data_IF_639878640020
#
_entry.id   IF_639878640020
#
_cell.length_a   1.000
_cell.length_b   1.000
_cell.length_c   1.000
_cell.angle_alpha   90.00
_cell.angle_beta   90.00
_cell.angle_gamma   90.00
#
_symmetry.space_group_name_H-M   'P 1'
#
loop_
_entity.id
_entity.type
_entity.pdbx_description
1 polymer ?
#
# COMPACT_ATOMS: atom_id res chain seq x y z
N UNK A 1 -21.75 11.64 1.60
CA UNK A 1 -21.00 11.63 1.02
C UNK A 1 -18.86 11.10 2.19
N UNK A 2 -18.67 10.02 2.11
CA UNK A 2 -17.48 10.18 3.01
C UNK A 2 -16.24 10.57 2.06
N UNK A 3 -15.18 11.71 1.94
CA UNK A 3 -14.29 11.79 1.64
C UNK A 3 -13.36 11.01 1.65
N UNK A 4 -12.51 10.28 0.97
CA UNK A 4 -11.09 9.43 1.16
C UNK A 4 -10.22 9.62 0.24
N UNK A 5 -9.00 10.20 0.61
CA UNK A 5 -7.89 10.39 0.11
C UNK A 5 -6.86 9.27 -0.48
N UNK A 6 -7.02 9.15 -1.47
CA UNK A 6 -5.57 8.40 -2.30
C UNK A 6 -4.31 8.95 -2.96
N UNK A 7 -3.07 8.42 -2.95
CA UNK A 7 -2.13 8.63 -3.96
C UNK A 7 -2.48 8.30 -4.74
N UNK A 8 -1.49 9.18 -6.14
CA UNK A 8 -1.91 9.21 -7.52
C UNK A 8 -3.25 9.95 -8.09
N UNK A 9 -3.66 9.85 -8.87
CA UNK A 9 -5.48 10.09 -9.52
C UNK A 9 -6.29 8.58 -10.02
N UNK A 10 -7.19 9.32 -10.05
CA UNK A 10 -8.53 8.06 -10.32
C UNK A 10 -7.85 7.13 -11.44
N UNK A 11 -8.00 5.61 -12.03
CA UNK A 11 -7.12 4.81 -12.61
C UNK A 11 -5.90 4.32 -11.51
N UNK A 12 -5.27 4.71 -10.77
CA UNK A 12 -4.07 4.31 -9.89
C UNK A 12 -4.84 2.96 -9.14
N UNK A 13 -3.67 2.60 -8.66
CA UNK A 13 -4.18 1.07 -7.67
C UNK A 13 -4.55 1.54 -6.48
N UNK A 14 -4.24 2.95 -5.89
CA UNK A 14 -4.85 3.35 -4.81
C UNK A 14 -6.52 3.84 -4.91
N UNK A 15 -6.81 4.27 -6.25
CA UNK A 15 -8.18 4.87 -6.73
C UNK A 15 -8.76 3.00 -6.82
N UNK A 16 -8.48 1.98 -7.19
CA UNK A 16 -8.78 0.50 -7.42
C UNK A 16 -9.09 0.32 -6.06
N UNK A 17 -8.56 0.24 -5.39
CA UNK A 17 -8.53 -0.12 -3.71
C UNK A 17 -9.38 0.80 -2.91
N UNK A 18 -9.92 1.79 -3.18
CA UNK A 18 -11.00 3.04 -2.86
C UNK A 18 -12.22 2.43 -2.95
N UNK A 19 -12.11 2.27 -4.54
CA UNK A 19 -13.39 1.41 -4.68
C UNK A 19 -14.15 0.17 -4.30
N UNK A 20 -13.00 -0.54 -4.73
CA UNK A 20 -13.00 -2.33 -4.26
C UNK A 20 -13.46 -1.85 -2.66
N UNK A 21 -13.04 -1.04 -1.99
CA UNK A 21 -13.09 -1.24 0.03
C UNK A 21 -14.43 -0.78 0.46
N UNK A 22 -14.64 0.60 -0.66
CA UNK A 22 -15.93 1.76 -0.14
C UNK A 22 -16.83 1.47 -0.91
N UNK A 23 -16.96 1.02 -1.76
CA UNK A 23 -17.81 1.26 -3.24
C UNK A 23 -17.68 2.61 -4.13
N UNK A 24 -19.08 2.46 -4.45
CA UNK A 24 -19.08 4.03 -5.65
C UNK A 24 -19.57 5.26 -4.87
N UNK A 25 -19.79 5.03 -3.83
CA UNK A 25 -20.73 6.30 -3.36
C UNK A 25 -20.06 7.49 -2.38
N UNK A 26 -18.62 7.26 -2.82
CA UNK A 26 -17.12 7.81 -1.56
C UNK A 26 -17.08 9.04 -3.13
N UNK A 27 -16.73 10.35 -2.06
CA UNK A 27 -15.53 11.23 -3.04
C UNK A 27 -14.05 10.74 -3.00
N UNK A 28 -13.22 10.83 -4.31
CA UNK A 28 -12.19 10.47 -3.67
C UNK A 28 -11.46 11.81 -3.90
N UNK A 29 -10.59 12.12 -2.92
CA UNK A 29 -9.21 12.76 -2.93
C UNK A 29 -8.05 13.04 -3.80
N UNK A 30 -7.32 13.44 -4.55
CA UNK A 30 -6.12 13.18 -5.14
C UNK A 30 -5.02 13.96 -4.65
N UNK A 31 -3.83 13.13 -4.32
CA UNK A 31 -2.81 13.59 -3.41
C UNK A 31 -1.60 13.10 -4.32
N UNK A 32 -0.46 14.12 -5.08
CA UNK A 32 0.64 13.45 -5.51
C UNK A 32 1.71 12.90 -4.27
N UNK A 33 1.51 12.92 -3.12
CA UNK A 33 1.99 12.75 -2.15
C UNK A 33 1.45 11.97 -0.86
N UNK A 34 2.16 10.87 -0.43
CA UNK A 34 1.75 10.52 1.30
C UNK A 34 1.72 11.18 2.03
N UNK A 35 2.81 11.97 2.16
CA UNK A 35 2.59 12.99 2.77
C UNK A 35 1.39 13.82 2.96
N UNK A 36 0.99 14.34 1.91
CA UNK A 36 -0.35 15.29 1.55
C UNK A 36 -1.90 14.51 1.86
N UNK A 37 -1.55 13.18 1.46
CA UNK A 37 -2.94 12.52 1.63
C UNK A 37 -2.99 12.46 3.09
N UNK A 38 -1.97 12.05 4.69
CA UNK A 38 -2.24 11.85 5.58
C UNK A 38 -2.54 13.09 6.52
N UNK A 39 -1.54 14.42 5.75
CA UNK A 39 -1.69 15.82 6.46
C UNK A 39 -3.36 15.97 5.74
N UNK A 40 -3.98 15.37 4.87
CA UNK A 40 -5.77 15.68 4.66
C UNK A 40 -6.47 14.85 5.43
N UNK A 41 -6.03 13.75 6.22
CA UNK A 41 -6.60 13.41 6.88
C UNK A 41 -6.85 14.40 8.76
N UNK A 42 -5.24 14.39 8.86
CA UNK A 42 -4.79 15.11 10.09
C UNK A 42 -5.70 16.42 10.29
N UNK A 43 -6.03 17.10 9.24
CA UNK A 43 -6.55 18.64 8.57
C UNK A 43 -8.36 18.21 8.66
N UNK A 44 -8.83 17.13 8.59
CA UNK A 44 -10.37 16.78 8.26
C UNK A 44 -10.49 16.90 7.23
N UNK A 45 -9.79 17.50 6.37
CA UNK A 45 -10.39 17.56 4.76
C UNK A 45 -10.76 16.12 4.05
N UNK A 46 -10.51 14.85 4.02
CA UNK A 46 -10.66 13.79 4.26
C UNK A 46 -10.63 13.06 5.44
N UNK A 47 -12.11 12.08 5.83
CA UNK A 47 -11.91 10.88 7.08
C UNK A 47 -11.27 10.35 6.79
N UNK A 48 -11.08 9.50 5.30
CA UNK A 48 -10.07 8.54 5.27
C UNK A 48 -9.23 8.10 4.52
N UNK A 49 -8.10 7.80 4.35
CA UNK A 49 -7.08 7.35 3.26
C UNK A 49 -6.59 5.69 3.10
N UNK A 50 -6.25 5.66 2.05
CA UNK A 50 -6.06 4.33 1.14
C UNK A 50 -4.26 4.09 0.82
N UNK A 51 -3.15 3.67 1.90
CA UNK A 51 -2.10 3.63 1.53
C UNK A 51 -1.55 2.07 1.68
N UNK A 52 -0.37 2.19 0.12
CA UNK A 52 0.22 0.72 0.36
C UNK A 52 1.35 0.70 1.29
N UNK A 53 1.37 -0.54 1.94
CA UNK A 53 1.77 -1.04 2.45
C UNK A 53 2.79 -1.94 2.47
N UNK A 54 2.55 -2.94 1.82
CA UNK A 54 3.94 -4.32 1.09
C UNK A 54 3.00 -4.77 0.02
N UNK A 55 4.34 -5.07 -0.88
CA UNK A 55 4.25 -5.43 -2.04
C UNK A 55 4.60 -6.85 -2.12
N UNK A 56 4.11 -8.22 -2.54
CA UNK A 56 4.99 -9.47 -2.37
C UNK A 56 6.21 -9.65 -3.70
N UNK A 57 6.58 -8.67 -3.95
CA UNK A 57 7.56 -8.76 -4.99
C UNK A 57 8.60 -7.65 -4.15
N UNK A 58 8.17 -6.67 -4.10
CA UNK A 58 9.02 -5.19 -3.92
C UNK A 58 9.30 -5.29 -2.39
N UNK A 59 8.51 -5.98 -1.01
CA UNK A 59 8.68 -5.97 0.30
C UNK A 59 7.56 -4.87 0.74
N UNK A 60 8.37 -4.58 2.04
CA UNK A 60 7.69 -3.65 3.27
C UNK A 60 8.06 -2.31 2.14
N UNK A 61 6.82 -1.70 2.53
CA UNK A 61 7.05 0.52 2.12
C UNK A 61 7.22 1.06 3.33
N UNK A 62 8.60 1.20 3.26
CA UNK A 62 9.23 1.07 5.05
C UNK A 62 8.32 2.76 5.39
N UNK A 63 9.00 3.70 4.29
CA UNK A 63 8.23 5.12 4.60
C UNK A 63 6.80 5.08 5.56
N UNK A 64 6.54 4.46 4.27
CA UNK A 64 4.60 4.37 4.95
C UNK A 64 4.06 4.05 6.82
N UNK A 65 5.09 2.97 7.04
CA UNK A 65 5.06 2.59 8.43
C UNK A 65 4.99 3.91 9.31
N UNK A 66 6.42 4.33 8.88
CA UNK A 66 6.97 5.56 9.62
C UNK A 66 5.67 6.97 10.07
N UNK A 67 5.57 6.99 8.87
CA UNK A 67 3.95 8.19 8.41
C UNK A 67 3.16 7.93 9.07
N UNK A 68 2.46 6.64 9.22
CA UNK A 68 1.16 6.39 10.16
C UNK A 68 1.47 5.94 11.47
N UNK A 69 2.55 5.75 11.82
CA UNK A 69 2.90 5.94 13.12
C UNK A 69 3.05 7.52 13.82
N UNK A 70 4.10 8.47 13.01
CA UNK A 70 4.21 9.65 13.62
C UNK A 70 2.75 10.34 13.44
N UNK A 71 2.23 9.70 12.29
CA UNK A 71 0.49 10.75 11.89
C UNK A 71 -0.59 10.75 13.34
N UNK A 72 -0.36 9.72 14.37
CA UNK A 72 -1.28 8.85 15.04
C UNK A 72 -2.45 8.54 14.57
N UNK A 73 -2.31 8.27 13.42
CA UNK A 73 -3.52 7.90 12.66
C UNK A 73 -3.92 6.05 12.72
N UNK A 74 -4.71 5.58 12.47
CA UNK A 74 -5.36 4.36 12.96
C UNK A 74 -5.99 2.95 11.74
N UNK A 75 -4.98 2.28 11.81
CA UNK A 75 -5.57 1.80 10.56
C UNK A 75 -6.60 0.48 11.13
N UNK A 76 -7.48 1.04 9.88
CA UNK A 76 -8.99 0.63 9.94
C UNK A 76 -9.38 -0.51 9.26
N UNK A 77 -8.70 -0.73 8.47
CA UNK A 77 -8.84 -1.76 7.45
C UNK A 77 -7.64 -2.14 6.65
N UNK A 78 -7.52 -3.48 5.74
CA UNK A 78 -6.87 -4.06 4.94
C UNK A 78 -7.20 -4.33 3.47
N UNK A 79 -6.98 -4.28 2.23
CA UNK A 79 -7.22 -4.88 0.99
C UNK A 79 -5.96 -4.92 0.32
N UNK A 80 -6.28 -6.04 -0.29
CA UNK A 80 -4.77 -6.87 -1.61
C UNK A 80 -5.57 -6.45 -2.64
N UNK A 81 -4.74 -6.09 -3.81
CA UNK A 81 -4.99 -6.32 -4.80
C UNK A 81 -3.82 -6.93 -5.41
N UNK A 82 -4.29 -7.70 -6.63
CA UNK A 82 -3.05 -7.81 -7.54
C UNK A 82 -3.04 -6.67 -8.94
N UNK A 83 -1.56 -6.75 -8.79
CA UNK A 83 -0.77 -5.68 -9.78
C UNK A 83 -0.39 -6.26 -11.05
N UNK A 84 -1.58 -6.20 -11.97
CA UNK A 84 -1.65 -6.43 -13.34
C UNK A 84 -1.19 -5.03 -14.19
N UNK A 85 -0.10 -5.13 -14.64
CA UNK A 85 0.60 -3.87 -15.71
C UNK A 85 0.05 -3.92 -17.24
N UNK A 86 -0.78 -3.25 -17.35
CA UNK A 86 -1.47 -3.24 -18.98
C UNK A 86 0.00 -2.07 -19.56
N UNK A 87 0.40 -2.48 -21.14
CA UNK A 87 0.66 -1.03 -21.86
C UNK A 87 -0.21 -0.80 -22.42
N UNK A 88 -0.17 0.45 -22.76
CA UNK A 88 -1.31 1.05 -23.21
C UNK A 88 -1.17 2.43 -24.20
N UNK A 89 -1.79 3.02 -24.80
CA UNK A 89 -2.07 4.29 -25.78
C UNK A 89 -2.75 4.68 -26.45
N UNK A 90 -2.66 5.60 -27.49
CA UNK A 90 -3.97 6.05 -27.86
C UNK A 90 -4.58 5.03 -29.12
N UNK A 91 -6.05 4.68 -29.09
CA UNK A 91 -6.72 3.57 -29.91
C UNK A 91 -6.15 4.12 -31.10
N UNK A 92 -6.27 2.39 -31.86
CA UNK A 92 -5.26 2.59 -32.67
C UNK A 92 -3.42 2.84 -33.29
N UNK A 93 -3.31 3.07 -31.82
CA UNK A 93 -1.23 2.99 -31.88
C UNK A 93 -1.09 1.74 -31.79
N UNK A 94 -0.23 1.21 -32.42
CA UNK A 94 0.45 -0.17 -32.36
C UNK A 94 2.20 -0.23 -31.53
N UNK A 95 2.76 -1.33 -31.06
CA UNK A 95 3.73 -1.27 -30.30
C UNK A 95 5.05 -0.69 -30.75
N UNK A 96 5.12 -0.94 -32.71
CA UNK A 96 6.23 -0.11 -33.09
C UNK A 96 5.85 1.19 -33.64
N UNK A 97 4.82 1.93 -33.00
CA UNK A 97 4.48 3.03 -33.68
C UNK A 97 5.07 4.26 -32.01
N UNK A 98 5.46 2.81 -30.91
CA UNK A 98 6.13 3.93 -29.77
C UNK A 98 7.41 4.21 -29.82
N UNK A 99 7.63 5.24 -29.37
CA UNK A 99 9.31 5.87 -29.28
C UNK A 99 9.29 5.85 -27.67
N UNK A 100 8.54 5.87 -27.00
CA UNK A 100 8.41 6.34 -25.36
C UNK A 100 7.56 5.34 -24.46
N UNK A 101 7.58 4.77 -23.55
CA UNK A 101 6.90 3.88 -22.71
C UNK A 101 7.12 4.70 -21.49
N UNK A 102 6.29 5.30 -20.58
CA UNK A 102 6.96 6.20 -19.47
C UNK A 102 5.39 5.81 -18.51
N UNK A 103 6.21 5.32 -17.19
CA UNK A 103 5.62 4.57 -15.65
C UNK A 103 6.47 5.22 -14.65
N UNK A 104 5.27 5.00 -13.50
CA UNK A 104 6.62 4.90 -12.02
C UNK A 104 7.69 4.02 -12.34
N UNK A 105 8.49 4.12 -11.63
CA UNK A 105 9.72 3.26 -11.84
C UNK A 105 10.03 2.23 -11.05
N UNK A 106 9.13 1.71 -10.65
CA UNK A 106 8.38 0.18 -10.20
C UNK A 106 7.81 -0.84 -11.22
N UNK A 107 7.13 -0.06 -11.78
CA UNK A 107 6.21 -0.66 -13.01
C UNK A 107 7.21 -1.27 -14.11
N UNK A 108 7.89 0.35 -14.33
CA UNK A 108 9.09 -0.16 -15.18
C UNK A 108 9.78 -1.13 -14.96
N UNK A 109 10.17 -1.16 -13.77
CA UNK A 109 11.09 -2.44 -12.95
C UNK A 109 10.73 -3.92 -12.93
N UNK A 110 9.52 -3.74 -13.08
CA UNK A 110 8.60 -5.08 -13.31
C UNK A 110 8.29 -5.65 -14.58
N UNK A 111 7.67 -4.36 -15.35
CA UNK A 111 7.99 -5.03 -17.19
C UNK A 111 9.05 -5.07 -18.05
N UNK A 112 10.49 -4.97 -17.42
CA UNK A 112 11.46 -4.67 -18.33
C UNK A 112 12.04 -5.94 -19.21
N UNK A 113 11.78 -7.23 -18.91
CA UNK A 113 11.55 -8.32 -19.53
C UNK A 113 10.63 -8.56 -21.09
N UNK A 114 9.77 -7.78 -20.98
CA UNK A 114 8.76 -7.31 -21.80
C UNK A 114 9.59 -6.25 -22.54
N UNK A 115 9.93 -5.49 -22.28
CA UNK A 115 10.83 -4.09 -23.26
C UNK A 115 12.15 -4.85 -23.77
N UNK A 116 12.93 -5.89 -23.06
CA UNK A 116 14.13 -6.64 -23.68
C UNK A 116 13.78 -7.16 -25.46
N UNK A 117 12.50 -7.53 -25.47
CA UNK A 117 12.11 -7.19 -26.95
C UNK A 117 11.64 -6.47 -28.40
N UNK A 118 12.28 -5.12 -27.08
CA UNK A 118 11.11 -3.78 -27.65
C UNK A 118 12.55 -2.90 -27.89
N UNK A 119 13.51 -3.16 -27.73
CA UNK A 119 14.83 -2.06 -27.63
C UNK A 119 14.77 -0.89 -28.03
N UNK A 120 14.52 -1.05 -29.16
CA UNK A 120 13.40 0.65 -29.96
C UNK A 120 12.99 1.59 -28.85
N UNK A 121 12.32 1.28 -27.87
CA UNK A 121 11.25 1.85 -26.83
C UNK A 121 11.95 2.71 -25.61
N UNK A 122 12.12 3.79 -25.71
CA UNK A 122 12.97 4.08 -24.47
C UNK A 122 11.99 4.48 -23.01
N UNK A 123 12.22 3.79 -22.01
CA UNK A 123 11.61 3.62 -20.90
C UNK A 123 12.42 5.31 -19.89
N UNK A 124 10.79 5.45 -19.47
CA UNK A 124 10.88 6.91 -19.20
C UNK A 124 10.37 6.76 -17.57
N UNK A 125 11.10 7.16 -16.37
CA UNK A 125 10.34 7.05 -14.88
C UNK A 125 9.22 8.42 -14.68
N UNK A 126 8.24 8.45 -14.11
CA UNK A 126 7.22 9.14 -13.92
C UNK A 126 6.61 9.23 -12.45
N UNK A 127 5.79 9.99 -12.44
CA UNK A 127 5.14 10.15 -10.99
C UNK A 127 4.64 9.05 -10.80
N UNK A 128 3.54 8.74 -11.35
CA UNK A 128 2.47 7.98 -11.61
C UNK A 128 1.89 7.19 -12.57
N UNK A 129 1.50 5.89 -12.65
CA UNK A 129 1.04 5.45 -13.75
C UNK A 129 -0.13 5.81 -14.44
N UNK A 130 -0.84 6.14 -13.54
CA UNK A 130 -2.28 6.88 -14.19
C UNK A 130 -2.32 8.11 -14.71
N UNK A 131 -1.52 8.74 -14.34
CA UNK A 131 -1.25 10.48 -14.73
C UNK A 131 -0.72 10.55 -16.08
N UNK A 132 0.19 9.11 -16.32
CA UNK A 132 0.91 8.97 -17.50
C UNK A 132 0.05 8.59 -18.48
N UNK A 133 -1.12 7.82 -18.39
CA UNK A 133 -2.41 7.39 -19.07
C UNK A 133 -3.28 8.60 -19.48
N UNK A 134 -3.19 9.52 -18.25
CA UNK A 134 -4.15 10.59 -18.57
C UNK A 134 -3.37 12.15 -19.11
N UNK A 135 -2.40 12.15 -19.31
CA UNK A 135 -1.76 13.12 -19.75
C UNK A 135 -2.06 12.71 -21.27
N UNK A 136 -1.29 11.30 -21.72
CA UNK A 136 -1.39 10.98 -23.01
C UNK A 136 -2.86 10.90 -23.90
N UNK A 137 -3.92 10.58 -23.01
CA UNK A 137 -5.17 10.85 -23.45
C UNK A 137 -5.59 12.71 -23.74
N UNK A 138 -5.63 13.57 -22.66
CA UNK A 138 -5.51 14.67 -22.42
C UNK A 138 -5.13 15.49 -23.89
N UNK A 139 -3.48 15.30 -24.66
CA UNK A 139 -2.43 15.99 -25.14
C UNK A 139 -2.67 15.02 -26.43
N UNK A 140 -3.44 14.25 -26.54
CA UNK A 140 -3.52 13.10 -27.88
C UNK A 140 -2.00 12.75 -28.31
N UNK A 141 -1.24 12.38 -27.49
CA UNK A 141 0.29 12.14 -27.94
C UNK A 141 0.37 10.61 -28.23
N UNK A 142 0.91 10.58 -29.28
CA UNK A 142 0.88 9.56 -30.60
C UNK A 142 1.44 8.79 -30.14
N UNK A 143 2.66 8.89 -30.07
CA UNK A 143 4.11 8.00 -29.98
C UNK A 143 4.47 8.06 -28.34
N UNK A 144 3.91 7.91 -27.77
CA UNK A 144 3.94 7.56 -26.33
C UNK A 144 3.24 6.79 -25.53
N UNK A 145 3.44 5.21 -24.67
CA UNK A 145 2.73 4.48 -24.05
C UNK A 145 3.19 4.75 -22.60
N UNK A 146 1.41 4.22 -21.90
CA UNK A 146 1.87 4.02 -20.81
C UNK A 146 1.89 2.50 -19.83
N UNK A 147 2.43 2.09 -18.90
CA UNK A 147 2.21 1.33 -18.05
C UNK A 147 1.32 1.51 -16.73
N UNK A 148 0.09 1.05 -16.97
CA UNK A 148 -0.72 1.34 -16.10
C UNK A 148 -1.81 -0.02 -15.61
N UNK A 149 -2.92 0.18 -14.87
CA UNK A 149 -4.02 -0.36 -14.41
C UNK A 149 -5.30 -0.66 -15.80
N UNK A 150 -5.48 -1.80 -15.42
CA UNK A 150 -6.77 -1.60 -16.69
C UNK A 150 -7.88 -0.52 -16.16
N UNK A 151 -8.03 -0.36 -15.38
CA UNK A 151 -8.96 0.92 -14.74
C UNK A 151 -8.78 2.48 -15.08
N UNK A 152 -7.17 2.02 -15.29
CA UNK A 152 -6.90 3.52 -15.79
C UNK A 152 -6.99 3.61 -17.59
N UNK A 153 -7.06 2.24 -18.23
CA UNK A 153 -7.23 2.32 -19.94
C UNK A 153 -8.44 2.90 -19.80
N UNK A 154 -9.95 2.46 -18.75
CA UNK A 154 -11.22 2.28 -19.00
C UNK A 154 -11.51 4.07 -18.83
N UNK A 155 -10.93 4.10 -17.66
CA UNK A 155 -11.49 5.76 -17.45
C UNK A 155 -11.02 6.86 -18.81
N UNK A 156 -9.66 6.75 -19.08
CA UNK A 156 -8.92 7.86 -19.88
C UNK A 156 -9.06 7.54 -21.70
N UNK A 157 -9.72 6.09 -21.93
CA UNK A 157 -9.98 5.74 -23.06
C UNK A 157 -9.00 5.67 -23.67
N UNK A 158 -8.12 4.75 -23.01
CA UNK A 158 -6.53 4.18 -23.99
C UNK A 158 -6.88 2.93 -24.54
N UNK A 159 -6.19 2.90 -25.60
CA UNK A 159 -6.37 0.93 -26.16
C UNK A 159 -5.13 0.19 -25.08
N UNK A 160 -5.62 -0.62 -25.26
CA UNK A 160 -4.48 -1.59 -24.15
C UNK A 160 -4.31 -2.23 -25.52
N UNK A 161 -2.76 -2.07 -25.57
CA UNK A 161 -1.52 -2.86 -26.63
C UNK A 161 -1.03 -4.02 -26.28
N UNK A 162 -0.44 -4.20 -25.01
CA UNK A 162 -0.40 -5.80 -24.31
C UNK A 162 -0.93 -6.29 -23.11
N UNK A 163 -1.50 -7.16 -22.86
CA UNK A 163 -1.57 -7.42 -21.49
C UNK A 163 -0.96 -8.32 -20.54
N UNK A 164 -0.80 -7.70 -18.70
CA UNK A 164 -0.19 -8.21 -18.00
C UNK A 164 1.76 -8.43 -18.49
N UNK A 165 2.19 -7.05 -18.54
CA UNK A 165 3.24 -7.52 -19.05
C UNK A 165 4.52 -7.49 -18.16
N UNK A 166 3.64 -7.40 -16.65
CA UNK A 166 4.47 -7.71 -16.01
C UNK A 166 5.40 -9.35 -16.44
N UNK A 167 6.96 -9.01 -15.47
CA UNK A 167 6.96 -10.56 -15.15
C UNK A 167 7.01 -11.27 -14.33
N UNK A 168 6.85 -11.27 -12.84
CA UNK A 168 6.26 -11.82 -12.10
C UNK A 168 5.09 -11.64 -12.01
N UNK A 169 3.98 -12.68 -12.42
CA UNK A 169 2.49 -12.41 -12.64
C UNK A 169 1.95 -12.52 -11.01
N UNK A 170 2.28 -13.08 -9.76
CA UNK A 170 1.84 -12.94 -8.72
C UNK A 170 2.37 -12.02 -8.06
N UNK A 171 2.28 -10.81 -8.25
CA UNK A 171 2.26 -9.52 -7.72
C UNK A 171 1.36 -8.77 -7.01
N UNK A 172 0.81 -9.08 -5.60
CA UNK A 172 -0.16 -8.93 -5.14
C UNK A 172 0.73 -7.31 -4.15
N UNK A 173 -0.17 -6.71 -4.27
CA UNK A 173 0.04 -5.35 -3.07
C UNK A 173 -1.00 -5.39 -2.24
N UNK A 174 -0.57 -5.58 -0.60
CA UNK A 174 -1.58 -4.96 0.31
C UNK A 174 -1.36 -3.48 0.56
N UNK A 175 -2.52 -2.98 0.64
CA UNK A 175 -3.13 -1.45 1.32
C UNK A 175 -3.65 -1.49 2.55
N UNK A 176 -3.47 -0.57 3.60
CA UNK A 176 -4.16 -0.07 4.37
C UNK A 176 -5.15 0.92 4.74
N UNK A 177 -6.07 0.72 5.44
CA UNK A 177 -7.34 1.67 5.39
C UNK A 177 -6.83 2.74 6.51
N UNK A 178 -6.82 4.13 6.60
CA UNK A 178 -6.53 5.09 7.70
C UNK A 178 -7.54 5.85 7.59
N UNK A 179 -6.93 6.38 9.17
CA UNK A 179 -8.71 7.30 9.54
C UNK A 179 -8.10 7.80 11.21
N UNK A 180 -8.32 8.86 11.69
CA UNK A 180 -8.16 9.56 13.04
C UNK A 180 -8.70 8.54 13.98
N UNK A 181 -9.68 8.07 14.20
CA UNK A 181 -10.51 7.11 14.72
C UNK A 181 -10.00 5.51 14.21
N UNK A 182 -10.07 4.83 15.34
CA UNK A 182 -10.43 3.24 15.28
C UNK A 182 -11.69 2.98 15.43
N UNK A 183 -12.38 2.19 14.58
CA UNK A 183 -13.09 1.74 14.19
C UNK A 183 -13.39 1.19 15.83
N UNK A 184 -14.97 1.36 15.70
CA UNK A 184 -15.20 0.15 17.00
C UNK A 184 -15.12 -1.25 16.77
N UNK A 185 -14.36 -1.59 18.14
CA UNK A 185 -14.12 -3.24 18.15
C UNK A 185 -15.48 -3.91 17.60
N UNK A 186 -15.42 -4.77 16.41
CA UNK A 186 -15.98 -5.86 16.17
C UNK A 186 -15.89 -7.02 16.32
N UNK A 187 -17.03 -7.98 16.74
CA UNK A 187 -16.53 -9.04 16.62
C UNK A 187 -16.16 -10.18 15.49
N UNK A 188 -15.92 -9.42 14.74
CA UNK A 188 -15.39 -10.26 13.02
C UNK A 188 -13.84 -9.56 12.67
N UNK A 189 -13.31 -8.45 13.57
CA UNK A 189 -11.96 -8.25 13.68
C UNK A 189 -10.88 -9.41 14.50
N UNK A 190 -10.17 -9.59 13.70
CA UNK A 190 -8.97 -10.89 14.08
C UNK A 190 -7.65 -10.55 13.15
N UNK A 191 -7.42 -9.27 12.92
CA UNK A 191 -5.81 -9.30 12.98
C UNK A 191 -5.87 -7.64 13.38
N UNK A 192 -4.43 -7.80 14.36
CA UNK A 192 -3.75 -6.77 15.09
C UNK A 192 -2.38 -5.82 14.28
N UNK A 193 -2.67 -4.51 13.90
CA UNK A 193 -1.11 -3.97 13.38
C UNK A 193 -0.48 -3.61 15.06
N UNK A 194 0.83 -4.02 15.34
CA UNK A 194 1.34 -3.19 16.92
C UNK A 194 2.41 -2.68 16.39
N UNK A 195 3.31 -1.95 16.67
CA UNK A 195 4.32 -1.49 17.04
C UNK A 195 4.78 -1.58 18.84
N UNK A 196 5.93 -1.47 18.49
CA UNK A 196 7.13 -1.77 20.22
C UNK A 196 8.26 -1.38 20.14
N UNK A 197 8.66 -1.32 20.84
CA UNK A 197 10.29 -0.73 20.73
C UNK A 197 11.11 -1.70 21.87
N UNK A 198 11.94 -1.99 21.86
CA UNK A 198 12.62 -2.96 22.87
C UNK A 198 13.60 -2.74 23.52
N UNK A 199 14.14 -2.82 24.87
CA UNK A 199 15.52 -2.50 25.08
C UNK A 199 16.73 -3.32 24.28
N UNK A 200 18.27 -2.82 24.30
CA UNK A 200 18.78 -3.86 23.18
C UNK A 200 19.73 -4.66 23.99
N UNK A 201 18.84 -5.61 24.37
CA UNK A 201 19.38 -6.76 25.26
C UNK A 201 19.13 -8.53 24.20
N UNK A 202 19.83 -9.29 24.78
CA UNK A 202 19.61 -10.53 23.85
C UNK A 202 18.45 -11.16 24.62
N UNK A 203 17.99 -11.80 23.84
CA UNK A 203 16.65 -12.33 24.07
C UNK A 203 15.23 -11.51 24.30
N UNK A 204 15.29 -10.38 24.02
CA UNK A 204 14.25 -9.27 24.20
C UNK A 204 12.75 -9.73 23.31
N UNK A 205 13.27 -9.38 21.68
CA UNK A 205 12.63 -10.18 20.75
C UNK A 205 11.94 -11.54 20.88
N UNK A 206 13.19 -12.58 20.89
CA UNK A 206 12.12 -13.52 21.11
C UNK A 206 11.43 -13.77 22.30
N UNK A 207 11.44 -13.45 23.60
CA UNK A 207 10.21 -12.49 25.08
C UNK A 207 9.46 -12.60 23.73
N UNK A 208 9.17 -11.21 23.34
CA UNK A 208 7.67 -10.73 22.51
C UNK A 208 7.27 -12.13 21.29
N UNK A 209 7.79 -12.73 21.07
CA UNK A 209 7.70 -13.66 20.07
C UNK A 209 6.71 -14.96 20.80
N UNK A 210 7.47 -15.40 21.95
CA UNK A 210 6.69 -16.20 23.08
C UNK A 210 5.52 -16.19 23.48
N UNK A 211 5.41 -14.64 24.07
CA UNK A 211 4.55 -14.39 24.18
C UNK A 211 2.67 -14.27 23.29
N UNK A 212 3.31 -13.57 22.32
CA UNK A 212 2.18 -14.22 21.01
C UNK A 212 1.98 -15.91 20.88
N UNK A 213 3.03 -16.56 21.04
CA UNK A 213 2.83 -17.91 20.81
C UNK A 213 1.68 -18.37 21.96
N UNK A 214 2.39 -17.97 23.09
CA UNK A 214 1.19 -18.51 24.55
C UNK A 214 0.19 -18.24 24.57
N UNK A 215 -0.21 -16.94 23.62
CA UNK A 215 -1.58 -16.10 23.98
C UNK A 215 -2.20 -16.69 22.47
N UNK A 216 -1.82 -17.70 21.60
CA UNK A 216 -2.58 -17.97 20.46
C UNK A 216 -2.56 -17.15 19.45
N UNK A 217 -1.42 -16.35 19.20
CA UNK A 217 -1.61 -15.33 18.46
C UNK A 217 -0.88 -15.74 17.10
N UNK A 218 -1.01 -15.76 15.97
CA UNK A 218 -0.12 -15.88 15.03
C UNK A 218 0.33 -14.56 14.25
N UNK A 219 1.89 -14.92 14.10
CA UNK A 219 2.61 -13.56 13.37
C UNK A 219 2.87 -13.62 11.91
N UNK A 220 2.27 -12.51 11.20
CA UNK A 220 1.80 -12.72 10.01
C UNK A 220 3.09 -11.89 9.49
N UNK A 221 3.43 -10.91 10.23
CA UNK A 221 4.43 -9.97 9.37
C UNK A 221 5.07 -9.09 10.95
N UNK A 222 6.70 -8.99 10.18
CA UNK A 222 7.64 -8.38 11.10
C UNK A 222 8.58 -7.53 10.37
N UNK A 223 8.62 -6.76 10.87
CA UNK A 223 9.58 -5.43 10.14
C UNK A 223 10.07 -4.45 11.29
N UNK A 224 11.77 -4.35 11.44
CA UNK A 224 12.32 -3.63 12.23
C UNK A 224 12.72 -1.97 11.36
N UNK A 225 12.64 -0.81 12.16
CA UNK A 225 12.68 0.15 11.83
C UNK A 225 13.86 0.57 12.63
N UNK A 226 14.75 1.69 11.97
CA UNK A 226 15.39 2.58 13.40
C UNK A 226 14.91 3.44 13.82
N UNK A 227 15.21 3.47 14.95
CA UNK A 227 14.49 4.95 15.54
C UNK A 227 15.77 6.15 15.18
N UNK A 228 15.34 6.81 14.37
CA UNK A 228 16.08 8.11 13.82
C UNK A 228 16.74 8.81 14.90
N UNK A 229 16.13 9.55 16.38
CA UNK A 229 16.97 9.83 17.17
C UNK A 229 18.09 9.42 18.50
N UNK A 230 17.59 7.77 18.09
CA UNK A 230 18.47 6.83 18.75
C UNK A 230 19.03 6.18 18.45
N UNK A 231 20.56 6.15 17.70
CA UNK A 231 22.05 4.84 17.07
C UNK A 231 21.25 4.05 17.86
N UNK A 232 21.06 3.01 16.81
CA UNK A 232 21.13 1.54 17.37
C UNK A 232 20.04 0.85 17.94
N UNK A 233 19.18 1.72 18.05
CA UNK A 233 17.83 1.47 18.67
C UNK A 233 16.36 1.37 17.15
N UNK A 234 15.60 0.42 17.61
CA UNK A 234 14.63 -0.26 16.60
C UNK A 234 13.47 -0.46 17.23
N UNK A 235 12.60 0.22 16.48
CA UNK A 235 11.06 0.10 16.57
C UNK A 235 11.01 -1.47 15.95
N UNK A 236 9.91 -2.44 16.27
CA UNK A 236 9.27 -3.65 15.71
C UNK A 236 7.90 -3.33 14.94
N UNK A 237 7.27 -2.98 14.11
CA UNK A 237 6.28 -3.32 13.42
C UNK A 237 5.40 -4.58 13.33
N UNK A 238 5.06 -5.25 14.18
CA UNK A 238 4.24 -6.45 13.68
C UNK A 238 2.34 -6.54 13.63
N UNK A 239 2.30 -7.97 12.61
CA UNK A 239 0.90 -7.92 12.06
C UNK A 239 0.34 -9.24 12.88
N UNK A 240 -0.19 -9.29 13.36
CA UNK A 240 -0.80 -11.27 13.80
C UNK A 240 -2.03 -11.26 14.23
N UNK A 241 -2.90 -12.47 13.54
CA UNK A 241 -3.64 -12.60 13.38
C UNK A 241 -4.25 -13.26 15.07
N UNK A 242 -5.63 -13.25 15.30
CA UNK A 242 -5.75 -13.61 16.56
C UNK A 242 -7.50 -14.53 16.35
N UNK A 243 -7.83 -15.44 17.56
CA UNK A 243 -8.81 -15.72 17.73
C UNK A 243 -10.50 -15.26 18.28
N UNK A 244 -9.47 -14.55 19.38
CA UNK A 244 -10.86 -14.01 20.36
C UNK A 244 -9.52 -12.40 20.88
N UNK A 245 -10.37 -11.60 20.93
CA UNK A 245 -10.03 -9.93 21.61
C UNK A 245 -9.67 -10.51 22.88
N UNK A 246 -9.56 -11.12 23.80
CA UNK A 246 -9.26 -11.52 24.73
C UNK A 246 -7.84 -12.29 25.12
N UNK A 247 -7.44 -12.75 23.91
CA UNK A 247 -6.22 -13.30 23.50
C UNK A 247 -5.48 -11.95 23.16
N UNK A 248 -6.13 -11.28 22.73
CA UNK A 248 -4.80 -10.13 22.14
C UNK A 248 -4.95 -9.39 23.20
N UNK A 249 -6.05 -9.07 23.83
CA UNK A 249 -6.01 -8.23 25.16
C UNK A 249 -4.48 -8.80 26.20
N UNK A 250 -5.12 -9.99 26.31
CA UNK A 250 -3.92 -10.47 27.53
C UNK A 250 -2.67 -10.65 26.40
N UNK A 251 -2.13 -10.92 25.16
CA UNK A 251 -0.75 -10.10 24.69
C UNK A 251 -0.08 -9.16 25.35
N UNK A 252 -1.32 -8.72 24.83
CA UNK A 252 -0.99 -6.81 24.52
C UNK A 252 -0.34 -6.24 25.90
N UNK A 253 -1.26 -6.84 27.32
CA UNK A 253 -0.74 -6.98 28.91
C UNK A 253 0.35 -7.26 28.98
N UNK A 254 0.67 -8.40 28.65
CA UNK A 254 2.36 -8.76 28.57
C UNK A 254 3.40 -8.24 27.72
N UNK A 255 2.97 -8.00 26.71
CA UNK A 255 3.88 -7.14 25.70
C UNK A 255 4.10 -5.62 26.31
N UNK A 256 2.96 -5.21 26.88
CA UNK A 256 3.58 -3.49 27.44
C UNK A 256 4.34 -4.36 29.13
N UNK A 257 4.59 -5.47 29.57
CA UNK A 257 5.56 -5.38 30.69
C UNK A 257 6.78 -5.20 30.20
N UNK A 258 6.89 -6.39 28.95
CA UNK A 258 8.07 -6.83 27.95
C UNK A 258 8.85 -5.52 27.22
N UNK A 259 8.33 -4.40 26.65
CA UNK A 259 9.07 -3.65 26.08
C UNK A 259 9.01 -2.15 26.61
N UNK A 260 9.60 -1.01 25.80
CA UNK A 260 9.76 -0.02 26.57
C UNK A 260 8.69 0.89 26.10
N UNK A 261 8.20 0.43 24.71
CA UNK A 261 6.69 1.48 24.71
C UNK A 261 5.90 0.20 23.67
N UNK A 262 4.79 0.34 23.64
CA UNK A 262 3.66 -0.81 22.72
C UNK A 262 2.70 0.41 22.36
N UNK A 263 2.44 0.40 20.87
CA UNK A 263 1.44 0.96 20.14
C UNK A 263 0.35 0.39 19.67
N UNK A 264 -0.66 -0.37 19.68
CA UNK A 264 -1.88 -0.56 18.46
C UNK A 264 -2.28 0.29 17.96
N UNK A 265 -1.42 0.28 16.41
CA UNK A 265 -1.83 0.76 14.87
C UNK A 265 -3.37 0.84 14.62
N UNK A 266 -3.65 -0.50 14.87
CA UNK A 266 -5.08 -0.22 14.34
C UNK A 266 -5.40 -2.80 15.04
N UNK A 267 -6.61 -2.35 15.02
CA UNK A 267 -7.08 -3.62 15.16
C UNK A 267 -8.72 -3.86 14.34
N UNK A 268 -8.85 -4.99 13.43
CA UNK A 268 -9.37 -4.73 12.35
C UNK A 268 -9.20 -6.37 11.62
N UNK A 269 -10.44 -6.18 10.37
CA UNK A 269 -10.59 -8.09 9.70
C UNK A 269 -9.48 -8.20 8.84
N UNK A 270 -9.25 -9.51 9.32
CA UNK A 270 -8.00 -10.15 8.40
C UNK A 270 -8.92 -9.99 6.43
N UNK A 271 -7.96 -9.69 5.80
CA UNK A 271 -8.54 -9.96 4.62
C UNK A 271 -7.06 -10.65 3.26
N UNK A 272 -6.58 -11.55 4.11
CA UNK A 272 -5.72 -12.59 3.14
C UNK A 272 -6.88 -13.50 3.20
N UNK A 273 -7.10 -14.80 2.03
CA UNK A 273 -7.49 -15.27 1.97
C UNK A 273 -7.01 -16.45 1.99
#
# INVERSE_FOLDING_TARGET
MSKVAIQGIKGSYHHQVAMDFFGNEIEIAEFMSFDELVNSIINNKCEMGVIAIENSIAGSIIPNYALIDNSNLKITGEHYININHQLMALPGSKIKDLDVVASHPMALLQCKEFFRKHSNITLVEDKDTAEVAYRIQRDKIKNIGAIASVEASNIYELEIISENIQTIKNNETRFVIISKNALKNDSKNDKASLKFVLSHKTGTLAAILEILKDCNLNLTKIQSLPIVEIPWKYSFFVDTTFHSLDNLNKALGLMEEKSESLKVLGIYQNKIK
#
